data_IF_006799734848
#
_entry.id   IF_006799734848
#
_cell.length_a   1.000
_cell.length_b   1.000
_cell.length_c   1.000
_cell.angle_alpha   90.00
_cell.angle_beta   90.00
_cell.angle_gamma   90.00
#
_symmetry.space_group_name_H-M   'P 1'
#
loop_
_entity.id
_entity.type
_entity.pdbx_description
1 polymer ?
#
# COMPACT_ATOMS: atom_id res chain seq x y z
N UNK A 1 12.81 32.49 -7.97
CA UNK A 1 12.03 32.76 -8.44
C UNK A 1 11.16 33.26 -7.32
N UNK A 2 10.61 35.15 -7.63
CA UNK A 2 9.78 35.11 -6.86
C UNK A 2 8.44 35.37 -6.92
N UNK A 3 7.63 34.74 -5.51
CA UNK A 3 6.29 33.84 -5.61
C UNK A 3 5.32 35.19 -6.09
N UNK A 4 4.76 35.14 -7.43
CA UNK A 4 3.33 35.84 -8.16
C UNK A 4 2.50 35.93 -6.87
N UNK A 5 2.24 34.94 -6.51
CA UNK A 5 1.13 35.20 -5.42
C UNK A 5 1.08 34.78 -3.65
N UNK A 6 0.39 35.35 -2.73
CA UNK A 6 0.82 35.34 -1.40
C UNK A 6 -0.18 33.84 -1.37
N UNK A 7 1.18 32.70 -0.70
CA UNK A 7 1.01 31.75 -0.22
C UNK A 7 0.39 31.08 1.28
N UNK A 8 -0.18 30.51 1.87
CA UNK A 8 -0.11 30.14 3.15
C UNK A 8 -0.07 28.66 3.35
N UNK A 9 0.73 28.03 4.32
CA UNK A 9 1.06 26.76 4.59
C UNK A 9 -1.09 26.19 5.13
N UNK A 10 -0.88 24.78 4.27
CA UNK A 10 -2.31 24.13 4.29
C UNK A 10 -2.34 23.74 6.22
N UNK A 11 -3.10 24.83 6.41
CA UNK A 11 -3.60 24.48 8.10
C UNK A 11 -4.04 23.37 8.50
N UNK A 12 -4.68 22.38 7.94
CA UNK A 12 -4.75 20.81 7.96
C UNK A 12 -3.83 19.96 8.10
N UNK A 13 -2.79 20.65 7.52
CA UNK A 13 -1.73 19.94 7.20
C UNK A 13 -1.70 18.45 8.04
N UNK A 14 -1.37 18.88 9.47
CA UNK A 14 -0.74 17.97 10.57
C UNK A 14 -1.77 17.18 10.75
N UNK A 15 -3.23 17.11 10.58
CA UNK A 15 -4.29 16.19 10.77
C UNK A 15 -4.66 15.25 9.80
N UNK A 16 -4.48 15.90 8.17
CA UNK A 16 -3.66 14.94 7.43
C UNK A 16 -2.81 13.93 7.30
N UNK A 17 -1.83 14.24 8.45
CA UNK A 17 -1.06 12.77 7.97
C UNK A 17 -1.06 12.09 9.27
N UNK A 18 -1.95 12.87 10.71
CA UNK A 18 -2.69 11.98 11.69
C UNK A 18 -3.02 10.66 11.11
N UNK A 19 -4.37 11.65 10.10
CA UNK A 19 -5.22 10.25 9.55
C UNK A 19 -4.78 9.77 8.67
N UNK A 20 -3.65 9.95 8.03
CA UNK A 20 -2.84 9.24 7.03
C UNK A 20 -2.36 7.80 7.80
N UNK A 21 -1.76 8.28 8.93
CA UNK A 21 -1.06 7.15 9.61
C UNK A 21 -1.93 6.22 10.35
N UNK A 22 -3.19 6.63 11.23
CA UNK A 22 -4.20 5.99 11.13
C UNK A 22 -4.87 4.97 10.42
N UNK A 23 -4.78 5.64 9.40
CA UNK A 23 -5.08 4.57 8.17
C UNK A 23 -4.34 3.25 7.77
N UNK A 24 -3.52 3.64 8.02
CA UNK A 24 -2.05 2.30 7.66
C UNK A 24 -2.20 1.72 9.63
N UNK A 25 -2.05 2.11 10.28
CA UNK A 25 -2.34 1.16 11.90
C UNK A 25 -3.69 0.72 11.80
N UNK A 26 -4.81 1.22 10.91
CA UNK A 26 -6.25 0.45 10.74
C UNK A 26 -6.12 -0.91 10.27
N UNK A 27 -5.57 -0.68 8.86
CA UNK A 27 -5.35 -1.74 8.01
C UNK A 27 -4.16 -2.93 8.92
N UNK A 28 -3.52 -2.66 9.32
CA UNK A 28 -2.40 -3.58 10.11
C UNK A 28 -3.07 -3.80 11.27
N UNK A 29 -3.70 -3.22 12.05
CA UNK A 29 -4.00 -3.90 13.32
C UNK A 29 -5.63 -4.42 13.26
N UNK A 30 -6.22 -4.44 11.72
CA UNK A 30 -7.76 -4.80 11.23
C UNK A 30 -8.25 -6.09 12.26
N UNK A 31 -7.40 -7.19 11.83
CA UNK A 31 -7.58 -8.73 12.17
C UNK A 31 -7.64 -9.21 14.11
N UNK A 32 -6.85 -8.10 14.74
CA UNK A 32 -6.80 -8.28 15.83
C UNK A 32 -7.99 -7.54 16.40
N UNK A 33 -8.77 -7.33 15.79
CA UNK A 33 -10.24 -6.41 16.07
C UNK A 33 -11.28 -7.27 15.50
N UNK A 34 -10.80 -8.48 14.91
CA UNK A 34 -11.43 -9.17 14.22
C UNK A 34 -12.15 -8.68 12.77
N UNK A 35 -11.74 -7.35 12.45
CA UNK A 35 -11.94 -6.79 11.04
C UNK A 35 -11.41 -7.33 9.65
N UNK A 36 -11.76 -7.29 8.69
CA UNK A 36 -11.56 -7.59 7.45
C UNK A 36 -10.03 -6.58 6.93
N UNK A 37 -9.14 -7.62 6.09
CA UNK A 37 -8.23 -6.46 5.39
C UNK A 37 -8.53 -6.28 3.78
N UNK A 38 -8.41 -5.32 2.92
CA UNK A 38 -8.29 -5.77 1.39
C UNK A 38 -7.08 -5.02 0.98
N UNK A 39 -6.16 -5.80 -0.34
CA UNK A 39 -6.02 -5.72 -1.07
C UNK A 39 -6.23 -4.70 -2.26
N UNK A 40 -5.94 -3.28 -2.90
CA UNK A 40 -6.06 -3.02 -4.10
C UNK A 40 -5.20 -1.79 -5.02
N UNK A 41 -6.05 -1.58 -5.91
CA UNK A 41 -5.20 -0.04 -6.24
C UNK A 41 -6.03 0.96 -5.64
N UNK A 42 -5.39 2.62 -5.75
CA UNK A 42 -6.20 3.45 -4.95
C UNK A 42 -7.55 4.03 -5.68
N UNK A 43 -7.74 3.22 -7.04
CA UNK A 43 -8.71 3.90 -8.46
C UNK A 43 -9.96 3.13 -7.89
N UNK A 44 -10.04 1.87 -7.07
CA UNK A 44 -10.71 0.74 -6.79
C UNK A 44 -11.92 1.40 -6.59
N UNK A 45 -13.09 1.01 -6.60
CA UNK A 45 -14.18 1.57 -5.88
C UNK A 45 -14.51 0.56 -4.55
N UNK A 46 -13.76 1.46 -3.82
CA UNK A 46 -13.72 1.24 -2.58
C UNK A 46 -15.47 1.37 -1.44
N UNK A 47 -16.20 1.86 -2.09
CA UNK A 47 -17.61 1.70 -1.86
C UNK A 47 -18.40 0.36 -1.98
N UNK A 48 -17.70 -0.49 -2.49
CA UNK A 48 -17.84 -2.29 -2.31
C UNK A 48 -17.40 -3.14 -1.38
N UNK A 49 -16.22 -3.02 -1.10
CA UNK A 49 -15.53 -3.66 0.15
C UNK A 49 -16.69 -3.11 1.09
N UNK A 50 -16.80 -1.75 1.64
CA UNK A 50 -17.62 -0.90 2.36
C UNK A 50 -18.56 -1.37 2.93
N UNK A 51 -19.30 -2.57 1.67
CA UNK A 51 -20.53 -3.26 1.96
C UNK A 51 -20.47 -4.25 2.75
N UNK A 52 -19.23 -4.74 3.33
CA UNK A 52 -18.98 -5.81 3.80
C UNK A 52 -19.14 -5.64 5.43
N UNK A 53 -18.85 -4.40 5.71
CA UNK A 53 -19.26 -3.96 6.91
C UNK A 53 -18.55 -2.36 7.30
N UNK A 54 -18.08 -2.40 9.01
CA UNK A 54 -17.40 -0.84 8.98
C UNK A 54 -16.00 -1.08 9.25
N UNK A 55 -16.02 -2.21 9.81
CA UNK A 55 -14.54 -3.19 9.94
C UNK A 55 -13.73 -3.90 9.15
N UNK A 56 -14.01 -3.38 7.82
CA UNK A 56 -13.15 -3.65 6.75
C UNK A 56 -12.51 -2.44 6.48
N UNK A 57 -11.19 -2.77 5.76
CA UNK A 57 -9.93 -1.96 5.98
C UNK A 57 -8.77 -1.87 4.79
N UNK A 58 -8.70 -1.18 4.16
CA UNK A 58 -7.93 -1.11 2.71
C UNK A 58 -6.23 -0.79 3.26
N UNK A 59 -5.70 -1.02 2.22
CA UNK A 59 -4.50 -0.76 2.11
C UNK A 59 -4.22 -0.94 0.20
N UNK A 60 -4.62 0.81 0.00
CA UNK A 60 -4.56 1.16 -1.38
C UNK A 60 -3.00 0.70 -2.24
N UNK A 61 -2.46 0.38 -3.22
CA UNK A 61 -1.34 -0.23 -3.39
C UNK A 61 -0.23 1.36 -3.45
N UNK A 62 -0.50 2.25 -4.50
CA UNK A 62 -0.38 3.35 -4.65
C UNK A 62 0.48 4.10 -3.89
N UNK A 63 -0.41 4.70 -2.93
CA UNK A 63 -0.15 5.43 -1.90
C UNK A 63 0.70 5.10 -0.74
N UNK A 64 0.31 3.69 -0.53
CA UNK A 64 1.56 2.80 0.64
C UNK A 64 2.71 2.76 -0.25
N UNK A 65 2.99 2.60 -0.98
CA UNK A 65 4.33 2.28 -2.32
C UNK A 65 5.10 3.89 -2.41
N UNK A 66 4.38 4.71 -2.45
CA UNK A 66 4.68 6.04 -2.44
C UNK A 66 5.28 6.32 -0.89
N UNK A 67 4.59 5.95 0.20
CA UNK A 67 4.94 5.84 1.54
C UNK A 67 6.15 5.09 1.96
N UNK A 68 6.74 4.07 1.07
CA UNK A 68 7.76 3.17 0.99
C UNK A 68 8.92 4.41 0.45
N UNK A 69 8.44 4.63 -0.67
CA UNK A 69 9.63 5.86 -1.28
C UNK A 69 10.20 6.68 -0.67
N UNK A 70 9.32 7.73 0.56
CA UNK A 70 9.70 7.74 1.37
C UNK A 70 10.84 7.80 2.30
N UNK A 71 10.80 6.69 2.81
CA UNK A 71 11.77 6.14 3.57
C UNK A 71 12.48 5.48 2.65
N UNK A 72 13.44 5.93 2.39
CA UNK A 72 14.45 5.74 1.29
C UNK A 72 15.47 4.38 1.22
N UNK A 73 16.21 3.72 2.33
CA UNK A 73 16.66 2.72 2.55
C UNK A 73 15.46 1.88 2.93
N UNK A 74 14.30 1.73 3.38
CA UNK A 74 13.62 0.35 3.48
C UNK A 74 12.90 0.68 2.01
N UNK A 75 12.85 1.50 0.64
CA UNK A 75 12.45 1.57 -0.67
C UNK A 75 14.14 0.94 -1.40
N UNK A 76 15.34 1.32 -1.02
CA UNK A 76 16.03 0.58 -1.52
C UNK A 76 16.37 -0.65 -1.50
N UNK A 77 16.22 -1.30 -0.16
CA UNK A 77 16.02 -2.47 -0.01
C UNK A 77 14.60 -3.61 -0.56
N UNK A 78 13.75 -2.38 -0.64
CA UNK A 78 12.75 -3.33 -1.29
C UNK A 78 12.84 -3.66 -3.06
N UNK A 79 12.83 -2.43 -3.70
CA UNK A 79 13.64 -2.67 -4.53
C UNK A 79 14.64 -3.43 -5.21
N UNK A 80 15.58 -3.92 -4.20
CA UNK A 80 16.68 -4.90 -4.83
C UNK A 80 16.27 -6.05 -4.12
N UNK A 81 15.33 -6.30 -3.37
CA UNK A 81 14.64 -7.49 -3.08
C UNK A 81 13.87 -8.36 -4.36
N UNK A 82 13.31 -7.17 -5.05
CA UNK A 82 12.08 -7.29 -6.12
C UNK A 82 13.08 -7.92 -7.08
N UNK A 83 14.19 -6.94 -7.70
CA UNK A 83 15.19 -7.38 -8.66
C UNK A 83 15.78 -8.92 -8.83
N UNK A 84 16.07 -9.39 -7.66
CA UNK A 84 16.78 -10.78 -6.92
C UNK A 84 15.56 -11.33 -7.26
N UNK A 85 14.47 -11.00 -7.32
CA UNK A 85 13.12 -12.32 -6.89
C UNK A 85 12.96 -12.01 -8.59
N UNK A 86 13.93 -11.41 -9.83
CA UNK A 86 13.34 -11.96 -11.04
C UNK A 86 12.55 -10.73 -11.81
N UNK A 87 12.32 -9.90 -10.92
CA UNK A 87 10.78 -8.84 -11.71
C UNK A 87 12.25 -8.11 -12.07
N UNK A 88 11.73 -7.49 -12.91
CA UNK A 88 12.47 -6.42 -14.29
C UNK A 88 12.69 -4.85 -13.77
N UNK A 89 13.56 -4.91 -13.45
CA UNK A 89 13.45 -3.11 -13.30
C UNK A 89 13.45 -1.63 -13.54
N UNK A 90 12.73 -1.74 -14.62
CA UNK A 90 12.07 -1.15 -16.12
C UNK A 90 10.19 -1.16 -15.06
N UNK A 91 9.78 -1.56 -14.52
CA UNK A 91 8.49 -2.15 -14.06
C UNK A 91 8.16 -0.47 -12.87
N UNK A 92 7.08 -0.41 -12.58
CA UNK A 92 6.54 0.82 -11.80
C UNK A 92 7.17 0.53 -10.94
N UNK A 93 7.97 1.86 -10.30
CA UNK A 93 8.46 2.09 -8.67
C UNK A 93 7.47 1.20 -7.62
N UNK A 94 6.37 1.28 -7.58
CA UNK A 94 5.11 1.38 -6.90
C UNK A 94 5.12 -0.17 -6.63
N UNK A 95 5.19 -0.71 -8.08
CA UNK A 95 4.68 -2.42 -7.82
C UNK A 95 5.79 -2.87 -6.96
N UNK A 96 7.52 -2.48 -7.21
CA UNK A 96 8.53 -2.73 -6.53
C UNK A 96 8.71 -2.44 -5.41
N UNK A 97 7.95 -1.61 -5.06
CA UNK A 97 8.33 -1.24 -3.75
C UNK A 97 7.26 -1.60 -2.57
N UNK A 98 6.20 -2.12 -3.36
CA UNK A 98 5.16 -2.95 -2.72
C UNK A 98 4.94 -4.28 -2.46
N UNK A 99 5.94 -4.79 -3.67
CA UNK A 99 6.25 -6.31 -3.85
C UNK A 99 7.20 -6.72 -3.29
N UNK A 100 8.83 -5.51 -3.14
CA UNK A 100 9.65 -5.75 -1.92
C UNK A 100 9.59 -5.45 -0.68
N UNK A 101 8.40 -5.14 -0.10
CA UNK A 101 7.74 -5.02 1.62
C UNK A 101 7.45 -6.60 1.78
N UNK A 102 6.47 -7.48 0.78
CA UNK A 102 5.88 -8.77 0.84
C UNK A 102 6.98 -9.42 1.22
N UNK A 103 7.72 -9.76 -0.26
CA UNK A 103 9.06 -10.01 -0.37
C UNK A 103 10.00 -10.41 0.87
N UNK A 104 10.19 -9.08 1.49
CA UNK A 104 10.51 -8.78 3.11
C UNK A 104 10.30 -9.28 4.09
N UNK A 105 8.98 -9.34 3.95
CA UNK A 105 7.55 -9.43 5.45
C UNK A 105 8.04 -8.68 5.85
N UNK A 106 8.32 -7.19 5.56
CA UNK A 106 8.17 -5.81 6.17
C UNK A 106 7.22 -5.15 5.58
N UNK A 107 6.64 -4.13 7.07
CA UNK A 107 5.81 -3.36 6.52
C UNK A 107 6.42 -1.81 6.51
N UNK A 108 5.54 -0.58 6.20
CA UNK A 108 6.41 0.42 6.00
C UNK A 108 6.58 1.38 7.36
N UNK A 109 5.23 0.54 8.56
CA UNK A 109 5.10 1.14 9.77
C UNK A 109 5.86 0.25 10.46
N UNK A 110 6.50 -0.43 10.94
CA UNK A 110 7.11 -1.39 11.85
C UNK A 110 6.40 -0.97 13.19
N UNK A 111 6.36 0.50 13.28
CA UNK A 111 5.33 0.23 14.74
C UNK A 111 3.58 0.06 15.11
N UNK A 112 3.24 -0.40 13.82
CA UNK A 112 1.88 -1.01 13.97
C UNK A 112 1.86 -2.52 13.36
N UNK A 113 2.72 -3.08 12.43
CA UNK A 113 2.98 -4.16 12.42
C UNK A 113 4.83 -4.39 12.07
N UNK A 114 4.78 -6.06 12.68
CA UNK A 114 6.46 -6.13 12.69
C UNK A 114 6.42 -6.77 11.42
N UNK A 115 5.85 -7.39 10.74
CA UNK A 115 5.42 -8.13 9.28
C UNK A 115 4.64 -7.70 8.82
N UNK A 116 4.45 -8.47 7.39
CA UNK A 116 3.83 -7.52 6.39
C UNK A 116 2.28 -8.26 6.35
N UNK A 117 1.11 -7.24 6.55
CA UNK A 117 -0.11 -7.17 7.06
C UNK A 117 -0.84 -7.79 5.64
N UNK A 118 -0.91 -9.27 5.64
CA UNK A 118 -1.50 -10.06 4.57
C UNK A 118 -2.84 -9.67 4.27
N UNK A 119 -3.64 -9.49 2.98
CA UNK A 119 -5.13 -9.18 2.96
C UNK A 119 -5.66 -10.36 2.75
N UNK A 120 -6.89 -10.45 3.61
CA UNK A 120 -7.95 -11.23 3.55
C UNK A 120 -8.59 -11.80 2.35
N UNK A 121 -8.47 -10.72 1.27
CA UNK A 121 -9.06 -10.65 0.39
C UNK A 121 -8.36 -9.82 -1.12
N UNK A 122 -8.41 -9.89 -2.07
CA UNK A 122 -7.98 -8.52 -3.39
C UNK A 122 -8.95 -7.59 -4.02
N UNK A 123 -9.31 -6.43 -4.08
CA UNK A 123 -9.94 -6.16 -5.11
C UNK A 123 -9.45 -5.20 -5.96
N UNK A 124 -9.40 -5.62 -7.17
CA UNK A 124 -8.23 -4.69 -8.17
C UNK A 124 -9.07 -4.72 -9.22
N UNK A 125 -9.00 -3.14 -9.52
CA UNK A 125 -9.63 -2.01 -11.15
C UNK A 125 -8.20 -2.33 -12.19
N UNK A 126 -8.61 -1.96 -13.09
CA UNK A 126 -7.23 -2.06 -14.06
C UNK A 126 -7.39 -0.59 -14.62
N UNK A 127 -6.21 0.64 -13.83
CA UNK A 127 -5.46 1.85 -14.01
C UNK A 127 -4.99 1.58 -15.52
N UNK A 128 -3.92 0.31 -15.20
CA UNK A 128 -2.99 0.38 -16.39
C UNK A 128 -2.34 -1.06 -16.34
N UNK A 129 -1.89 -1.56 -17.05
CA UNK A 129 -1.09 -3.03 -18.01
C UNK A 129 -0.58 -3.30 -17.17
N UNK A 130 0.72 -2.84 -16.35
CA UNK A 130 1.03 -3.12 -15.31
C UNK A 130 0.51 -3.52 -14.08
N UNK A 131 -0.23 -2.19 -13.62
CA UNK A 131 -1.42 -2.57 -12.72
C UNK A 131 -2.42 -3.84 -12.70
N UNK A 132 -3.14 -4.27 -14.14
CA UNK A 132 -3.59 -5.38 -14.07
C UNK A 132 -3.12 -6.85 -13.69
N UNK A 133 -1.89 -6.74 -13.88
CA UNK A 133 -1.08 -8.04 -13.13
C UNK A 133 -0.17 -7.81 -11.82
N UNK A 134 -0.75 -6.78 -11.42
CA UNK A 134 0.00 -6.39 -9.96
C UNK A 134 -0.47 -7.26 -8.64
N UNK A 135 -1.73 -7.58 -8.85
CA UNK A 135 -2.44 -8.53 -7.55
C UNK A 135 -2.33 -9.89 -8.11
N UNK A 136 -2.17 -10.45 -9.55
CA UNK A 136 -2.03 -11.73 -9.65
C UNK A 136 -0.45 -12.05 -8.83
N UNK A 137 0.52 -11.05 -9.11
CA UNK A 137 1.71 -11.29 -8.37
C UNK A 137 1.76 -11.53 -7.08
N UNK A 138 0.99 -10.46 -6.43
CA UNK A 138 1.06 -10.59 -4.86
C UNK A 138 0.62 -11.74 -4.71
N UNK A 139 -0.80 -12.52 -5.36
CA UNK A 139 -1.11 -13.84 -4.96
C UNK A 139 -0.65 -15.01 -5.38
N UNK A 140 0.47 -14.78 -6.24
CA UNK A 140 2.17 -15.38 -6.04
C UNK A 140 2.80 -15.79 -5.27
N UNK A 141 2.94 -14.00 -4.67
CA UNK A 141 4.01 -13.86 -3.17
C UNK A 141 3.21 -14.29 -2.02
N UNK A 142 1.96 -14.39 -1.60
CA UNK A 142 1.46 -14.49 -0.39
C UNK A 142 0.48 -15.61 -0.61
N UNK A 143 0.64 -16.27 -1.51
CA UNK A 143 -0.59 -17.73 -2.00
C UNK A 143 -1.62 -17.41 -2.04
N UNK A 144 -2.64 -18.18 -1.71
CA UNK A 144 -4.02 -18.39 -2.31
C UNK A 144 -4.87 -17.40 -1.47
N UNK A 145 -5.05 -16.18 -1.94
CA UNK A 145 -5.83 -14.42 -1.75
C UNK A 145 -6.83 -14.65 -2.41
N UNK A 146 -7.99 -15.36 -2.11
CA UNK A 146 -9.36 -14.70 -3.14
C UNK A 146 -8.57 -13.11 -3.54
N UNK A 147 -9.28 -12.95 -5.50
CA UNK A 147 -9.27 -11.99 -6.20
C UNK A 147 -10.36 -12.02 -6.62
#
# INVERSE_FOLDING_TARGET
MANKYKTEPLRLWQKAKELRLEYYKNYAQAQDKGGLRWAGGAWTLDAIPRGLGDDVWSITSEPYAASIAFKKDFSLRCMEATEKAGFARDLCSYMRNYWGGIILNEYAFPEYSKTWPRPDFIYQDHICCSHAKWYQVVRDLEGDIPM
#
